data_IF_576825401086
#
_entry.id   IF_576825401086
#
_cell.length_a   1.000
_cell.length_b   1.000
_cell.length_c   1.000
_cell.angle_alpha   90.00
_cell.angle_beta   90.00
_cell.angle_gamma   90.00
#
_symmetry.space_group_name_H-M   'P 1'
#
loop_
_entity.id
_entity.type
_entity.pdbx_description
1 polymer ?
#
# COMPACT_ATOMS: atom_id res chain seq x y z
N UNK A 1 18.74 11.61 10.78
CA UNK A 1 18.13 13.22 10.87
C UNK A 1 17.03 13.88 11.67
N UNK A 2 15.88 13.85 11.21
CA UNK A 2 14.90 14.27 11.75
C UNK A 2 14.51 14.46 13.01
N UNK A 3 14.44 12.74 13.46
CA UNK A 3 13.81 12.00 14.53
C UNK A 3 15.88 12.51 15.69
N UNK A 4 16.47 12.20 15.40
CA UNK A 4 17.89 13.04 15.92
C UNK A 4 17.74 14.59 16.41
N UNK A 5 17.58 15.43 15.49
CA UNK A 5 17.33 16.73 15.92
C UNK A 5 16.38 17.22 17.04
N UNK A 6 15.14 16.39 17.00
CA UNK A 6 13.87 16.29 17.43
C UNK A 6 14.21 15.74 19.34
N UNK A 7 15.40 14.74 19.30
CA UNK A 7 15.52 14.11 20.59
C UNK A 7 17.20 15.21 21.11
N UNK A 8 17.76 15.73 20.16
CA UNK A 8 18.60 16.88 21.02
C UNK A 8 17.82 18.08 21.38
N UNK A 9 17.17 18.62 20.99
CA UNK A 9 16.63 19.74 21.60
C UNK A 9 15.50 20.03 22.17
N UNK A 10 15.12 20.43 23.14
CA UNK A 10 13.80 20.30 24.50
C UNK A 10 12.66 21.13 23.90
N UNK A 11 13.00 21.72 23.15
CA UNK A 11 12.02 22.84 22.40
C UNK A 11 11.22 22.23 20.95
N UNK A 12 12.27 21.53 20.60
CA UNK A 12 11.74 20.18 19.26
C UNK A 12 11.12 19.53 20.20
N UNK A 13 11.18 18.97 20.96
CA UNK A 13 10.43 17.83 21.64
C UNK A 13 9.00 18.16 21.87
N UNK A 14 9.06 19.57 22.44
CA UNK A 14 7.75 20.45 23.03
C UNK A 14 6.55 20.20 21.52
N UNK A 15 7.57 20.89 20.80
CA UNK A 15 6.80 21.04 19.25
C UNK A 15 6.35 19.74 19.05
N UNK A 16 7.14 18.85 18.51
CA UNK A 16 6.69 17.06 18.38
C UNK A 16 5.81 16.77 19.13
N UNK A 17 5.35 17.22 20.31
CA UNK A 17 4.84 16.47 21.42
C UNK A 17 3.25 17.14 21.20
N UNK A 18 3.24 18.86 20.77
CA UNK A 18 2.01 19.54 20.49
C UNK A 18 1.74 18.99 19.02
N UNK A 19 2.60 18.76 17.94
CA UNK A 19 2.35 18.33 16.39
C UNK A 19 1.92 16.58 16.45
N UNK A 20 1.73 16.04 17.85
CA UNK A 20 1.48 14.84 17.59
C UNK A 20 0.21 14.10 17.14
N UNK A 21 -0.77 15.60 17.43
CA UNK A 21 -2.13 14.44 16.18
C UNK A 21 -1.83 14.65 14.93
N UNK A 22 -1.60 15.64 14.58
CA UNK A 22 -1.23 16.11 13.06
C UNK A 22 -0.35 14.96 12.64
N UNK A 23 0.71 14.69 13.30
CA UNK A 23 1.58 13.83 12.88
C UNK A 23 1.28 12.08 12.86
N UNK A 24 0.93 12.12 13.75
CA UNK A 24 -0.29 10.72 13.14
C UNK A 24 -1.32 10.40 11.95
N UNK A 25 -1.84 11.72 11.74
CA UNK A 25 -2.74 11.51 10.70
C UNK A 25 -2.20 11.55 9.73
N UNK A 26 -1.05 12.45 9.49
CA UNK A 26 0.05 12.52 8.24
C UNK A 26 0.65 10.45 8.45
N UNK A 27 0.93 10.46 8.92
CA UNK A 27 1.42 9.04 9.25
C UNK A 27 0.56 8.07 8.45
N UNK A 28 -0.89 7.95 9.00
CA UNK A 28 -1.32 7.19 8.60
C UNK A 28 -1.82 7.85 6.96
N UNK A 29 -2.15 8.77 6.79
CA UNK A 29 -2.39 9.35 5.27
C UNK A 29 -1.38 8.87 4.41
N UNK A 30 0.05 8.81 4.69
CA UNK A 30 1.04 8.47 4.12
C UNK A 30 1.53 7.21 4.11
N UNK A 31 0.97 6.51 5.34
CA UNK A 31 1.10 4.77 5.05
C UNK A 31 0.21 4.22 4.18
N UNK A 32 1.18 3.77 2.57
CA UNK A 32 0.69 3.22 1.65
C UNK A 32 0.48 1.59 1.84
N UNK A 33 1.12 1.26 2.75
CA UNK A 33 0.77 -0.20 3.61
C UNK A 33 -0.42 -0.80 3.15
N UNK A 34 -1.46 -0.29 3.42
CA UNK A 34 -2.62 -0.71 3.05
C UNK A 34 -3.20 -0.73 1.76
N UNK A 35 -2.34 -0.66 0.84
CA UNK A 35 -3.04 -0.81 -0.37
C UNK A 35 -3.33 -2.35 -1.25
N UNK A 36 -2.12 -3.37 -0.70
CA UNK A 36 -2.35 -4.24 -0.88
C UNK A 36 -2.02 -4.95 -2.41
N UNK A 37 -0.65 -4.36 -2.89
CA UNK A 37 0.14 -4.70 -3.85
C UNK A 37 -0.56 -4.42 -4.63
N UNK A 38 -0.08 -4.63 -5.45
CA UNK A 38 -0.09 -4.21 -7.34
C UNK A 38 -0.45 -5.49 -8.27
N UNK A 39 -1.69 -5.23 -9.30
CA UNK A 39 -1.81 -6.65 -10.15
C UNK A 39 -0.55 -6.21 -11.18
N UNK A 40 0.16 -7.41 -11.17
CA UNK A 40 1.02 -7.48 -12.94
C UNK A 40 0.17 -8.15 -13.99
N UNK A 41 0.25 -7.10 -14.64
CA UNK A 41 -0.60 -7.37 -16.23
C UNK A 41 0.24 -8.05 -17.19
N UNK A 42 -0.17 -8.44 -18.10
CA UNK A 42 0.57 -9.26 -19.51
C UNK A 42 0.40 -10.23 -18.85
N UNK A 43 0.49 -11.26 -17.90
CA UNK A 43 0.39 -12.35 -17.43
C UNK A 43 -0.65 -13.48 -18.11
N UNK A 44 -0.77 -14.59 -17.80
CA UNK A 44 -2.13 -15.51 -18.24
C UNK A 44 -2.77 -15.70 -17.15
N UNK A 45 -2.66 -15.07 -15.81
CA UNK A 45 -3.05 -15.39 -14.84
C UNK A 45 -3.42 -14.39 -13.55
N UNK A 46 -3.89 -14.26 -12.52
CA UNK A 46 -4.02 -13.13 -11.34
C UNK A 46 -2.51 -12.74 -10.72
N UNK A 47 -1.40 -12.57 -10.75
CA UNK A 47 -0.67 -12.45 -10.05
C UNK A 47 -0.66 -10.70 -9.24
N UNK A 48 -0.41 -10.93 -8.22
CA UNK A 48 -0.60 -9.76 -7.07
C UNK A 48 0.88 -9.61 -6.30
N UNK A 49 1.85 -8.62 -6.55
CA UNK A 49 2.56 -8.62 -6.13
C UNK A 49 2.93 -7.20 -4.77
N UNK A 50 3.29 -7.69 -3.67
CA UNK A 50 3.09 -6.91 -2.59
C UNK A 50 4.92 -6.68 -2.05
N UNK A 51 5.31 -5.45 -1.18
CA UNK A 51 6.28 -5.32 -0.74
C UNK A 51 6.88 -5.88 -0.22
N UNK A 52 7.96 -5.83 -0.16
CA UNK A 52 9.39 -7.08 0.81
C UNK A 52 8.88 -6.41 2.37
N UNK A 53 8.29 -5.28 2.99
CA UNK A 53 8.50 -5.03 4.17
C UNK A 53 6.91 -5.21 4.56
N UNK A 54 5.64 -6.06 3.60
CA UNK A 54 4.21 -6.49 4.04
C UNK A 54 4.24 -6.76 5.12
N UNK A 55 3.04 -6.13 6.13
CA UNK A 55 2.54 -6.83 7.21
C UNK A 55 1.30 -7.56 6.84
N UNK A 56 0.76 -7.90 8.24
CA UNK A 56 -0.41 -9.11 7.32
C UNK A 56 -1.73 -8.26 7.02
N UNK A 57 -2.10 -6.82 7.27
CA UNK A 57 -2.92 -6.18 7.23
C UNK A 57 -2.50 -5.84 5.43
N UNK A 58 -1.37 -5.88 4.88
CA UNK A 58 -1.06 -5.74 3.63
C UNK A 58 -1.39 -6.58 2.97
N UNK A 59 -0.81 -8.17 3.18
CA UNK A 59 -0.85 -9.54 2.83
C UNK A 59 -2.80 -9.30 2.98
N UNK A 60 -3.10 -9.75 3.84
CA UNK A 60 -4.66 -9.39 3.65
C UNK A 60 -5.73 -8.66 2.65
N UNK A 61 -4.99 -7.10 2.35
CA UNK A 61 -5.41 -6.44 0.92
C UNK A 61 -5.17 -7.09 0.02
N UNK A 62 -4.06 -7.70 0.03
CA UNK A 62 -3.19 -8.25 -1.44
C UNK A 62 -4.55 -9.14 -1.79
N UNK A 63 -4.75 -9.87 -0.62
CA UNK A 63 -5.72 -11.29 -1.40
C UNK A 63 -6.98 -10.44 -1.69
N UNK A 64 -7.41 -9.58 -0.99
CA UNK A 64 -8.47 -8.86 -1.59
C UNK A 64 -8.79 -8.60 -2.51
N UNK A 65 -7.45 -8.22 -3.35
CA UNK A 65 -7.29 -7.68 -4.50
C UNK A 65 -7.76 -8.69 -5.32
N UNK A 66 -6.86 -9.67 -5.38
CA UNK A 66 -6.60 -11.23 -5.95
C UNK A 66 -8.46 -11.53 -6.48
N UNK A 67 -8.83 -11.62 -5.16
CA UNK A 67 -10.27 -12.05 -5.34
C UNK A 67 -11.04 -11.23 -5.98
N UNK A 68 -11.02 -9.93 -5.47
CA UNK A 68 -11.83 -8.81 -6.56
C UNK A 68 -11.48 -8.83 -8.28
N UNK A 69 -10.56 -8.87 -8.53
CA UNK A 69 -10.02 -9.63 -10.10
C UNK A 69 -10.27 -10.32 -10.41
N UNK A 70 -10.65 -11.82 -9.60
CA UNK A 70 -10.86 -12.90 -9.74
C UNK A 70 -12.42 -13.29 -10.40
N UNK A 71 -13.36 -12.12 -9.64
CA UNK A 71 -14.60 -11.95 -9.62
C UNK A 71 -14.91 -11.12 -10.52
N UNK A 72 -14.17 -10.22 -11.08
CA UNK A 72 -14.36 -9.21 -12.52
C UNK A 72 -14.42 -9.57 -13.56
N UNK A 73 -13.67 -10.88 -13.71
CA UNK A 73 -13.89 -11.52 -14.92
C UNK A 73 -12.28 -10.95 -15.94
N UNK A 74 -11.42 -10.11 -15.31
CA UNK A 74 -11.13 -9.08 -15.69
C UNK A 74 -9.43 -9.96 -17.06
N UNK A 75 -9.35 -10.89 -16.36
CA UNK A 75 -8.24 -11.97 -17.10
C UNK A 75 -8.71 -12.15 -17.76
N UNK A 76 -9.88 -12.92 -18.57
CA UNK A 76 -10.59 -13.03 -19.84
C UNK A 76 -11.12 -12.07 -20.72
N UNK A 77 -11.44 -11.03 -19.86
CA UNK A 77 -11.55 -9.93 -20.77
C UNK A 77 -10.91 -9.17 -21.48
N UNK A 78 -9.79 -9.28 -20.93
CA UNK A 78 -8.30 -8.89 -21.59
C UNK A 78 -7.80 -9.67 -22.63
N UNK A 79 -7.71 -11.05 -22.28
CA UNK A 79 -7.33 -12.18 -23.36
C UNK A 79 -8.10 -11.86 -24.81
N UNK A 80 -9.63 -11.98 -24.40
CA UNK A 80 -10.60 -11.76 -25.42
C UNK A 80 -9.89 -10.03 -26.54
N UNK A 81 -9.86 -9.02 -25.44
CA UNK A 81 -9.46 -8.21 -26.28
C UNK A 81 -8.33 -8.52 -27.29
N UNK A 82 -6.92 -9.03 -26.64
CA UNK A 82 -5.94 -9.05 -27.32
C UNK A 82 -5.94 -10.33 -28.09
N UNK A 83 -6.46 -11.03 -27.98
CA UNK A 83 -6.35 -12.59 -28.66
C UNK A 83 -7.65 -12.79 -29.91
N UNK A 84 -8.82 -11.57 -29.66
CA UNK A 84 -9.66 -12.06 -30.38
C UNK A 84 -9.71 -11.24 -31.89
N UNK A 85 -8.33 -10.80 -32.34
CA UNK A 85 -8.39 -10.70 -33.84
C UNK A 85 -7.58 -11.48 -34.53
#
# INVERSE_FOLDING_TARGET
MMKEQIKKDWVAKLGALLSFPVYTYLKNKLDHTEYGGALLVGLNNISVVSHGRANGLAIKNAIKVAARIAESGFIEHTKEYYEGN
#
